data_IF_307158142058
#
_entry.id   IF_307158142058
#
_cell.length_a   1.000
_cell.length_b   1.000
_cell.length_c   1.000
_cell.angle_alpha   90.00
_cell.angle_beta   90.00
_cell.angle_gamma   90.00
#
_symmetry.space_group_name_H-M   'P 1'
#
loop_
_entity.id
_entity.type
_entity.pdbx_description
1 polymer ?
#
# COMPACT_ATOMS: atom_id res chain seq x y z
N UNK A 1 -3.89 29.82 10.25
CA UNK A 1 -3.84 28.83 10.10
C UNK A 1 -3.85 28.52 10.13
N UNK A 2 -3.43 28.33 9.61
CA UNK A 2 -3.29 27.37 9.90
C UNK A 2 -2.69 26.79 9.31
N UNK A 3 -2.83 26.73 9.64
CA UNK A 3 -2.97 26.08 9.82
C UNK A 3 -2.74 24.97 10.05
N UNK A 4 -2.79 25.16 9.75
CA UNK A 4 -2.32 24.33 9.95
C UNK A 4 -2.54 23.80 10.02
N UNK A 5 -2.15 23.35 10.02
CA UNK A 5 -2.20 22.83 10.32
C UNK A 5 -2.04 22.02 9.58
N UNK A 6 -2.26 21.45 9.28
CA UNK A 6 -2.60 20.29 9.10
C UNK A 6 -1.78 19.45 9.37
N UNK A 7 -1.18 19.44 8.86
CA UNK A 7 -0.66 18.29 9.13
C UNK A 7 -0.27 18.11 10.17
N UNK A 8 -0.84 17.45 10.90
CA UNK A 8 -0.78 16.94 12.18
C UNK A 8 0.13 15.94 11.81
N UNK A 9 -0.14 15.18 11.13
CA UNK A 9 0.96 13.79 11.00
C UNK A 9 2.10 14.57 11.12
N UNK A 10 2.58 15.31 10.25
CA UNK A 10 3.54 16.15 9.69
C UNK A 10 4.22 15.71 10.52
N UNK A 11 4.65 15.50 11.46
CA UNK A 11 5.57 15.01 12.39
C UNK A 11 6.28 15.81 12.25
N UNK A 12 6.82 16.18 13.56
CA UNK A 12 7.60 17.80 13.62
C UNK A 12 8.85 17.36 13.22
N UNK A 13 9.40 15.94 13.75
CA UNK A 13 10.62 15.79 12.97
C UNK A 13 11.21 15.82 11.59
N UNK A 14 10.23 15.84 10.51
CA UNK A 14 10.00 15.88 9.44
C UNK A 14 10.56 17.21 8.52
N UNK A 15 10.14 17.82 9.76
CA UNK A 15 10.70 19.40 8.96
C UNK A 15 12.21 19.74 9.56
N UNK A 16 12.52 18.65 10.03
CA UNK A 16 13.91 19.18 9.85
C UNK A 16 15.05 19.38 8.87
N UNK A 17 14.54 18.28 8.38
CA UNK A 17 15.49 18.42 6.92
C UNK A 17 14.58 18.60 5.52
N UNK A 18 15.19 19.40 4.72
CA UNK A 18 14.75 19.63 3.60
C UNK A 18 13.98 18.30 2.63
N UNK A 19 15.09 17.64 2.70
CA UNK A 19 14.31 16.23 1.70
C UNK A 19 13.32 15.74 2.44
N UNK A 20 12.98 15.72 3.33
CA UNK A 20 11.30 15.28 4.52
C UNK A 20 10.41 15.81 4.02
N UNK A 21 10.41 16.53 3.40
CA UNK A 21 9.04 18.13 2.65
C UNK A 21 8.97 17.10 1.27
N UNK A 22 10.05 16.00 0.85
CA UNK A 22 9.70 15.80 -0.22
C UNK A 22 8.54 14.49 0.18
N UNK A 23 7.39 14.06 -0.64
CA UNK A 23 6.58 13.09 -0.51
C UNK A 23 6.81 12.18 -2.01
N UNK A 24 7.25 11.06 -1.50
CA UNK A 24 7.43 10.34 -2.80
C UNK A 24 6.18 9.27 -2.93
N UNK A 25 4.98 9.10 -3.85
CA UNK A 25 3.95 7.96 -4.12
C UNK A 25 4.34 6.98 -4.31
N UNK A 26 4.08 6.20 -3.31
CA UNK A 26 3.87 4.35 -3.66
C UNK A 26 2.43 4.03 -4.45
N UNK A 27 3.01 3.03 -4.67
CA UNK A 27 1.77 1.99 -5.40
C UNK A 27 1.64 0.58 -5.03
N UNK A 28 0.83 0.20 -4.53
CA UNK A 28 1.04 -0.98 -3.41
C UNK A 28 0.11 -1.64 -4.58
N UNK A 29 0.69 -3.11 -5.16
CA UNK A 29 0.14 -3.88 -5.83
C UNK A 29 0.17 -5.35 -5.66
N UNK A 30 -1.00 -5.80 -5.31
CA UNK A 30 -1.30 -6.71 -5.47
C UNK A 30 -1.02 -8.05 -6.64
N UNK A 31 -1.11 -9.46 -6.07
CA UNK A 31 -0.64 -10.25 -7.09
C UNK A 31 -1.76 -10.26 -7.57
N UNK A 32 -1.77 -11.07 -9.12
CA UNK A 32 -2.61 -11.23 -9.96
C UNK A 32 -3.71 -12.35 -9.61
N UNK A 33 -4.28 -12.09 -9.65
CA UNK A 33 -5.87 -13.69 -9.32
C UNK A 33 -6.70 -13.89 -10.52
N UNK A 34 -6.70 -15.30 -10.59
CA UNK A 34 -7.71 -15.89 -11.56
C UNK A 34 -8.96 -15.45 -11.47
N UNK A 35 -9.97 -14.87 -12.39
CA UNK A 35 -11.06 -15.36 -11.75
C UNK A 35 -12.49 -15.55 -12.77
N UNK A 36 -12.79 -16.59 -13.07
CA UNK A 36 -13.81 -16.88 -14.14
C UNK A 36 -14.52 -15.64 -15.00
N UNK A 37 -14.48 -15.99 -15.58
CA UNK A 37 -15.03 -14.93 -16.96
C UNK A 37 -16.46 -14.87 -16.26
N UNK A 38 -17.35 -16.05 -15.91
CA UNK A 38 -18.44 -15.89 -15.56
C UNK A 38 -19.00 -15.15 -14.50
N UNK A 39 -18.01 -14.72 -13.22
CA UNK A 39 -17.57 -14.81 -12.04
C UNK A 39 -18.00 -13.29 -12.13
N UNK A 40 -17.00 -12.76 -13.01
CA UNK A 40 -16.44 -11.06 -13.74
C UNK A 40 -17.95 -10.82 -14.16
N UNK A 41 -18.41 -11.24 -14.71
CA UNK A 41 -19.84 -11.02 -15.27
C UNK A 41 -20.84 -10.62 -14.57
N UNK A 42 -20.76 -11.64 -13.01
CA UNK A 42 -22.02 -11.05 -12.30
C UNK A 42 -21.78 -10.55 -10.93
N UNK A 43 -20.21 -9.34 -11.15
CA UNK A 43 -20.10 -8.58 -10.02
C UNK A 43 -21.02 -7.26 -10.20
N UNK A 44 -21.57 -7.31 -8.70
CA UNK A 44 -22.75 -6.06 -8.52
C UNK A 44 -22.40 -5.73 -7.72
N UNK A 45 -22.44 -4.33 -7.17
CA UNK A 45 -22.17 -3.20 -6.35
C UNK A 45 -22.55 -4.04 -4.69
N UNK A 46 -21.58 -3.92 -4.19
CA UNK A 46 -21.96 -4.54 -3.04
C UNK A 46 -21.62 -6.41 -3.02
N UNK A 47 -21.10 -6.46 -4.12
CA UNK A 47 -20.87 -7.71 -4.07
C UNK A 47 -18.99 -7.84 -3.83
N UNK A 48 -18.35 -8.94 -3.15
CA UNK A 48 -17.13 -9.16 -2.78
C UNK A 48 -16.60 -9.78 -3.67
N UNK A 49 -15.25 -9.83 -4.45
CA UNK A 49 -14.49 -10.62 -5.37
C UNK A 49 -13.50 -11.08 -4.20
N UNK A 50 -13.11 -12.48 -3.84
CA UNK A 50 -12.53 -13.03 -2.95
C UNK A 50 -11.12 -12.89 -3.78
N UNK A 51 -9.67 -12.63 -3.03
CA UNK A 51 -8.66 -12.48 -3.67
C UNK A 51 -7.96 -13.44 -2.85
N UNK A 52 -6.93 -14.42 -3.66
CA UNK A 52 -6.36 -15.44 -3.95
C UNK A 52 -5.27 -15.03 -2.18
N UNK A 53 -5.18 -15.45 -1.10
CA UNK A 53 -4.54 -15.18 -0.03
C UNK A 53 -3.99 -16.87 0.24
N UNK A 54 -2.26 -16.44 1.15
CA UNK A 54 -1.87 -17.99 1.61
C UNK A 54 -1.71 -17.92 2.72
N UNK A 55 -3.12 -18.76 4.08
CA UNK A 55 -2.88 -18.38 5.22
C UNK A 55 -2.93 -17.26 5.27
N UNK A 56 -4.07 -16.36 5.59
CA UNK A 56 -4.25 -14.98 5.66
C UNK A 56 -3.42 -13.97 5.07
N UNK A 57 -2.08 -14.68 4.61
CA UNK A 57 -1.30 -13.05 4.37
C UNK A 57 -1.87 -12.52 2.34
N UNK A 58 -1.79 -11.20 2.87
CA UNK A 58 -1.77 -10.93 1.42
C UNK A 58 -0.89 -10.13 1.17
N UNK A 59 -0.01 -10.88 0.03
CA UNK A 59 1.10 -10.07 -0.44
C UNK A 59 1.20 -8.91 -1.25
N UNK A 60 2.23 -8.11 -0.82
CA UNK A 60 1.95 -6.82 -1.67
C UNK A 60 3.30 -6.10 -2.12
N UNK A 61 3.23 -5.80 -3.55
CA UNK A 61 4.36 -5.35 -4.44
C UNK A 61 4.17 -2.99 -3.91
N UNK A 62 5.36 -2.91 -3.50
CA UNK A 62 5.57 -1.89 -2.91
C UNK A 62 6.23 -1.37 -3.92
N UNK A 63 6.07 0.26 -5.15
CA UNK A 63 6.76 0.33 -6.17
C UNK A 63 6.78 2.19 -6.41
N UNK A 64 7.55 2.74 -6.17
CA UNK A 64 7.84 4.10 -6.57
C UNK A 64 7.90 4.55 -8.28
N UNK A 65 7.13 5.14 -8.80
CA UNK A 65 6.78 5.42 -9.98
C UNK A 65 6.71 4.13 -10.38
N UNK A 66 7.75 3.62 -11.29
CA UNK A 66 7.40 2.02 -12.30
C UNK A 66 8.11 1.07 -11.53
N UNK A 67 9.42 1.55 -9.95
CA UNK A 67 10.70 0.79 -9.98
C UNK A 67 9.96 -0.30 -8.69
N UNK A 68 9.84 -1.32 -8.68
CA UNK A 68 9.88 -1.92 -7.31
C UNK A 68 10.71 -1.40 -6.16
N UNK A 69 10.36 -1.22 -5.29
CA UNK A 69 11.55 -0.89 -4.46
C UNK A 69 11.31 -2.26 -2.72
N UNK A 70 9.93 -2.72 -2.60
CA UNK A 70 10.12 -3.63 -2.01
C UNK A 70 8.57 -4.49 -1.84
N UNK A 71 8.70 -5.74 -1.15
CA UNK A 71 7.71 -6.35 -1.03
C UNK A 71 7.18 -7.07 0.79
N UNK A 72 5.87 -6.81 0.61
CA UNK A 72 5.76 -7.16 2.11
C UNK A 72 4.17 -7.87 1.75
N UNK A 73 3.65 -7.86 3.11
CA UNK A 73 2.29 -7.93 3.40
C UNK A 73 1.50 -6.99 4.37
N UNK A 74 -0.01 -7.11 3.68
CA UNK A 74 -0.40 -5.75 4.10
C UNK A 74 -1.25 -6.73 5.51
N UNK A 75 -1.13 -5.57 6.50
CA UNK A 75 -1.32 -5.85 7.57
C UNK A 75 -2.37 -4.90 8.59
N UNK A 76 -2.80 -5.12 9.47
CA UNK A 76 -4.03 -4.68 10.45
C UNK A 76 -3.68 -4.09 11.73
N UNK A 77 -3.63 -2.81 11.69
CA UNK A 77 -2.99 -2.16 12.62
C UNK A 77 -4.13 -1.09 13.58
N UNK A 78 -4.54 -2.04 14.59
CA UNK A 78 -6.18 -1.54 14.69
C UNK A 78 -7.39 -0.98 13.97
N UNK A 79 -6.98 -0.23 13.63
CA UNK A 79 -8.39 0.61 12.87
C UNK A 79 -8.07 0.99 11.53
N UNK A 80 -6.54 0.71 11.25
CA UNK A 80 -5.64 1.04 10.14
C UNK A 80 -5.48 -0.17 9.50
N UNK A 81 -4.99 0.24 8.19
CA UNK A 81 -3.83 -0.91 7.85
C UNK A 81 -2.45 -0.41 7.21
N UNK A 82 -1.60 -1.51 7.33
CA UNK A 82 -0.53 -0.99 7.02
C UNK A 82 0.19 -2.28 6.74
N UNK A 83 1.81 -2.04 5.85
CA UNK A 83 2.26 -2.78 4.96
C UNK A 83 3.40 -3.59 6.07
N UNK A 84 3.68 -4.77 6.26
CA UNK A 84 4.73 -5.21 6.95
C UNK A 84 5.30 -5.46 5.52
N UNK A 85 7.11 -4.51 5.78
CA UNK A 85 7.90 -4.76 5.10
C UNK A 85 8.64 -6.08 4.83
N UNK A 86 9.10 -7.00 4.18
CA UNK A 86 9.74 -8.48 4.03
C UNK A 86 10.70 -8.03 3.07
N UNK A 87 10.98 -7.27 2.68
CA UNK A 87 12.09 -7.49 1.81
C UNK A 87 12.15 -6.54 0.74
N UNK A 88 13.48 -5.35 1.08
CA UNK A 88 13.72 -4.43 0.57
C UNK A 88 14.54 -4.54 -0.97
N UNK A 89 14.36 -4.34 -1.91
CA UNK A 89 14.83 -4.68 -3.39
C UNK A 89 16.01 -3.89 -3.79
N UNK A 90 16.75 -3.82 -3.72
CA UNK A 90 18.02 -2.78 -3.74
C UNK A 90 18.43 -2.89 -5.13
N UNK A 91 18.67 -1.66 -5.91
CA UNK A 91 19.21 -1.66 -6.94
C UNK A 91 20.49 -1.82 -7.27
N UNK A 92 21.01 -2.54 -8.07
CA UNK A 92 21.92 -3.38 -8.08
C UNK A 92 23.15 -2.10 -8.55
#
# INVERSE_FOLDING_TARGET
MDDLAPAPNAAPADIMFAQDAFAVQLRFELDPTDVPLARLQALQTGGVLPLQDRDGALPVRILAGNRSIATGQIVSIGDSYGVLIETILKEG
#
